data_IF_521085516576
#
_entry.id   IF_521085516576
#
_cell.length_a   1.000
_cell.length_b   1.000
_cell.length_c   1.000
_cell.angle_alpha   90.00
_cell.angle_beta   90.00
_cell.angle_gamma   90.00
#
_symmetry.space_group_name_H-M   'P 1'
#
loop_
_entity.id
_entity.type
_entity.pdbx_description
1 polymer ?
#
# COMPACT_ATOMS: atom_id res chain seq x y z
N UNK A 1 -0.52 -7.94 -20.12
CA UNK A 1 -1.87 -8.13 -20.25
C UNK A 1 -2.59 -7.36 -19.24
N UNK A 2 -3.66 -6.38 -19.76
CA UNK A 2 -3.94 -4.79 -18.57
C UNK A 2 -5.44 -4.91 -18.86
N UNK A 3 -6.03 -5.31 -17.81
CA UNK A 3 -7.33 -5.05 -17.49
C UNK A 3 -7.85 -5.18 -16.19
N UNK A 4 -8.48 -4.65 -15.16
CA UNK A 4 -9.89 -3.75 -16.37
C UNK A 4 -10.30 -2.45 -15.35
N UNK A 5 -11.50 -2.21 -16.87
CA UNK A 5 -11.59 -0.41 -16.21
C UNK A 5 -13.37 -0.88 -15.82
N UNK A 6 -13.83 -0.13 -14.67
CA UNK A 6 -15.20 0.28 -14.25
C UNK A 6 -15.98 1.12 -14.81
N UNK A 7 -17.19 1.27 -14.95
CA UNK A 7 -17.66 2.65 -15.64
C UNK A 7 -19.11 2.69 -14.70
N UNK A 8 -19.77 3.33 -14.21
CA UNK A 8 -21.26 3.61 -13.80
C UNK A 8 -21.41 5.15 -13.16
N UNK A 9 -22.64 5.50 -14.15
CA UNK A 9 -23.05 6.94 -14.85
C UNK A 9 -24.20 7.36 -14.26
N UNK A 10 -24.27 8.54 -13.10
CA UNK A 10 -24.96 9.65 -13.15
C UNK A 10 -24.27 10.65 -13.05
N UNK A 11 -23.40 11.57 -13.86
CA UNK A 11 -22.81 13.11 -13.57
C UNK A 11 -21.42 12.44 -13.84
N UNK A 12 -20.48 13.32 -13.87
CA UNK A 12 -19.17 13.82 -14.65
C UNK A 12 -18.22 13.62 -13.47
N UNK A 13 -17.86 12.88 -12.37
CA UNK A 13 -16.34 12.30 -11.79
C UNK A 13 -15.88 11.17 -11.43
N UNK A 14 -15.18 10.35 -12.00
CA UNK A 14 -14.22 9.40 -10.85
C UNK A 14 -13.28 10.05 -10.94
N UNK A 15 -12.29 10.69 -9.48
CA UNK A 15 -11.27 11.62 -9.84
C UNK A 15 -10.26 10.86 -9.36
N UNK A 16 -10.64 9.70 -9.01
CA UNK A 16 -9.04 8.55 -9.09
C UNK A 16 -9.41 7.62 -8.13
N UNK A 17 -9.57 5.84 -8.69
CA UNK A 17 -9.17 4.88 -7.52
C UNK A 17 -8.00 4.42 -7.74
N UNK A 18 -7.17 3.64 -6.95
CA UNK A 18 -5.67 3.25 -6.87
C UNK A 18 -5.98 1.49 -6.32
N UNK A 19 -5.54 0.89 -7.26
CA UNK A 19 -5.58 -0.93 -7.36
C UNK A 19 -5.25 -1.79 -6.02
N UNK A 20 -5.66 -2.54 -5.79
CA UNK A 20 -5.77 -3.47 -4.62
C UNK A 20 -4.24 -3.52 -4.03
N UNK A 21 -3.82 -2.82 -3.11
CA UNK A 21 -3.08 -3.19 -2.49
C UNK A 21 -2.99 -4.50 -1.93
N UNK A 22 -2.13 -6.19 -2.05
CA UNK A 22 -2.56 -7.41 -1.13
C UNK A 22 -3.24 -7.27 0.11
N UNK A 23 -4.09 -6.98 0.45
CA UNK A 23 -4.18 -5.83 1.98
C UNK A 23 -3.76 -8.06 3.06
N UNK A 24 -4.24 -8.75 2.03
CA UNK A 24 -4.69 -10.46 3.05
C UNK A 24 -3.29 -10.78 3.25
N UNK A 25 -2.52 -10.37 2.38
CA UNK A 25 -1.14 -10.95 2.15
C UNK A 25 0.20 -9.42 2.95
N UNK A 26 -0.48 -8.18 3.07
CA UNK A 26 0.28 -7.48 3.89
C UNK A 26 -0.20 -7.52 5.66
N UNK A 27 -1.39 -7.96 5.33
CA UNK A 27 -1.98 -8.24 7.38
C UNK A 27 -1.49 -9.32 8.01
N UNK A 28 -1.01 -10.71 7.10
CA UNK A 28 -0.36 -11.90 7.20
C UNK A 28 0.92 -11.33 7.85
N UNK A 29 1.66 -10.74 6.94
CA UNK A 29 2.79 -10.56 7.38
C UNK A 29 3.20 -9.57 8.10
N UNK A 30 2.21 -8.51 8.31
CA UNK A 30 2.20 -7.29 9.89
C UNK A 30 1.77 -8.11 11.38
N UNK A 31 1.27 -9.31 11.22
CA UNK A 31 0.67 -9.99 12.15
C UNK A 31 1.90 -11.01 12.38
N UNK A 32 2.73 -11.83 11.43
CA UNK A 32 3.61 -12.35 11.73
C UNK A 32 5.44 -11.79 12.19
N UNK A 33 5.27 -10.58 11.40
CA UNK A 33 6.59 -10.20 11.36
C UNK A 33 6.38 -8.75 11.90
N UNK A 34 5.80 -7.82 12.00
CA UNK A 34 5.34 -6.58 12.59
C UNK A 34 5.34 -5.45 11.28
N UNK A 35 6.58 -6.08 10.26
CA UNK A 35 6.63 -5.07 9.38
C UNK A 35 6.28 -5.36 7.92
N UNK A 36 5.96 -4.46 7.09
CA UNK A 36 5.61 -4.85 5.22
C UNK A 36 5.72 -3.44 4.61
N UNK A 37 6.75 -3.84 3.40
CA UNK A 37 7.49 -2.90 2.45
C UNK A 37 6.57 -2.92 1.44
N UNK A 38 5.80 -1.75 1.30
CA UNK A 38 5.06 -1.41 -0.09
C UNK A 38 5.64 -0.67 -1.45
N UNK A 39 6.63 -1.22 -2.25
CA UNK A 39 7.40 -0.10 -3.35
C UNK A 39 6.44 0.35 -4.42
N UNK A 40 6.97 1.62 -4.55
CA UNK A 40 6.65 2.69 -5.43
C UNK A 40 6.76 2.60 -6.58
N UNK A 41 6.36 2.12 -7.89
CA UNK A 41 6.40 2.16 -9.20
C UNK A 41 6.77 3.04 -10.18
N UNK A 42 8.17 3.17 -11.01
CA UNK A 42 8.61 4.39 -11.86
C UNK A 42 7.46 5.24 -12.30
N UNK A 43 6.72 4.29 -12.85
CA UNK A 43 4.81 4.55 -13.66
C UNK A 43 3.91 5.33 -12.93
N UNK A 44 3.60 4.70 -11.54
CA UNK A 44 2.68 4.82 -10.85
C UNK A 44 3.24 4.72 -9.51
N UNK A 45 3.97 6.00 -8.59
CA UNK A 45 4.20 6.55 -7.35
C UNK A 45 3.04 6.33 -6.40
N UNK A 46 3.03 6.13 -5.39
CA UNK A 46 2.20 6.01 -4.24
C UNK A 46 2.14 6.97 -3.49
N UNK A 47 0.64 7.36 -3.54
CA UNK A 47 0.54 8.46 -3.26
C UNK A 47 0.19 8.65 -1.69
N UNK A 48 0.54 9.33 -1.00
CA UNK A 48 0.38 9.72 0.64
C UNK A 48 -0.70 9.54 1.31
N UNK A 49 -1.88 9.34 0.54
CA UNK A 49 -3.34 9.53 0.36
C UNK A 49 -3.90 7.50 0.36
N UNK A 50 -3.22 7.39 -0.40
CA UNK A 50 -3.35 5.65 -0.73
C UNK A 50 -2.90 5.08 0.13
N UNK A 51 -1.75 5.33 0.57
CA UNK A 51 -0.42 4.76 2.12
C UNK A 51 -1.76 4.65 3.20
N UNK A 52 -2.01 6.27 3.53
CA UNK A 52 -3.00 6.41 4.44
C UNK A 52 -4.44 5.20 4.72
N UNK A 53 -4.75 5.37 3.31
CA UNK A 53 -6.07 4.62 3.61
C UNK A 53 -5.61 3.18 3.68
N UNK A 54 -4.56 3.00 2.87
CA UNK A 54 -4.38 0.87 3.29
C UNK A 54 -3.39 1.10 4.49
N UNK A 55 -2.98 2.17 4.87
CA UNK A 55 -2.40 2.08 6.82
C UNK A 55 -4.17 1.73 8.08
N UNK A 56 -4.91 2.42 7.22
CA UNK A 56 -6.22 2.09 8.35
C UNK A 56 -6.70 0.97 7.87
N UNK A 57 -6.84 0.90 6.62
CA UNK A 57 -7.52 -0.90 6.17
C UNK A 57 -6.59 -2.01 6.75
N UNK A 58 -5.29 -1.96 6.75
CA UNK A 58 -4.10 -2.97 7.47
C UNK A 58 -4.62 -3.00 8.83
N UNK A 59 -5.09 -1.96 9.50
CA UNK A 59 -5.46 -1.73 11.29
C UNK A 59 -6.55 -2.96 11.60
N UNK A 60 -7.72 -2.56 10.71
CA UNK A 60 -8.71 -3.04 11.08
C UNK A 60 -8.90 -4.23 10.54
N UNK A 61 -7.71 -5.19 9.62
CA UNK A 61 -7.64 -6.50 9.49
C UNK A 61 -6.47 -6.88 10.60
N UNK A 62 -5.35 -6.50 11.12
CA UNK A 62 -4.69 -6.80 11.77
C UNK A 62 -5.45 -6.76 13.42
N UNK A 63 -6.30 -5.85 13.65
CA UNK A 63 -6.67 -5.56 15.27
C UNK A 63 -5.77 -4.81 16.11
N UNK A 64 -4.76 -4.78 15.26
CA UNK A 64 -4.00 -3.05 16.09
C UNK A 64 -3.79 -2.27 15.14
N UNK A 65 -3.35 -1.00 15.69
CA UNK A 65 -2.71 0.41 15.03
C UNK A 65 -1.36 -0.04 14.05
N UNK A 66 -1.76 0.07 12.44
CA UNK A 66 -0.66 0.21 11.32
C UNK A 66 -0.44 1.59 11.40
N UNK A 67 1.40 2.06 11.65
CA UNK A 67 1.43 2.65 11.21
C UNK A 67 2.23 2.85 9.68
N UNK A 68 2.78 3.97 9.28
CA UNK A 68 3.71 3.78 7.84
C UNK A 68 4.63 4.75 8.14
N UNK A 69 5.56 4.56 7.08
CA UNK A 69 6.61 5.77 6.57
C UNK A 69 7.67 5.57 5.21
N UNK A 70 7.45 6.85 4.72
CA UNK A 70 8.01 6.75 3.67
C UNK A 70 9.54 6.23 3.73
N UNK A 71 10.39 5.20 2.56
CA UNK A 71 11.91 4.72 2.91
C UNK A 71 12.48 4.33 1.75
N UNK A 72 13.37 4.28 1.79
CA UNK A 72 14.49 3.01 0.93
C UNK A 72 14.45 1.75 1.54
N UNK A 73 14.17 0.67 0.76
CA UNK A 73 14.74 -0.61 1.15
C UNK A 73 15.78 -1.49 0.43
N UNK A 74 16.76 -1.17 0.69
CA UNK A 74 18.06 -1.69 0.00
C UNK A 74 17.81 -3.46 0.14
N UNK A 75 18.08 -3.89 -1.51
CA UNK A 75 17.71 -5.34 -1.40
C UNK A 75 18.69 -6.06 -2.32
N UNK A 76 19.70 -5.31 -3.22
CA UNK A 76 21.08 -5.64 -3.31
C UNK A 76 22.16 -4.77 -3.64
N UNK A 77 23.46 -4.85 -3.75
CA UNK A 77 24.37 -3.85 -3.94
C UNK A 77 23.96 -2.86 -4.92
N UNK A 78 23.12 -3.04 -5.67
CA UNK A 78 23.27 -1.96 -6.88
C UNK A 78 21.51 -1.81 -6.61
N UNK A 79 20.54 -2.19 -6.03
CA UNK A 79 19.45 -1.75 -5.80
C UNK A 79 18.60 -1.68 -5.08
N UNK A 80 18.10 -0.29 -4.76
CA UNK A 80 17.06 0.39 -3.91
C UNK A 80 16.05 0.36 -4.35
N UNK A 81 14.96 0.22 -2.84
CA UNK A 81 13.52 0.49 -3.79
C UNK A 81 12.88 1.70 -2.93
N UNK A 82 12.29 2.62 -3.54
CA UNK A 82 11.41 3.48 -2.58
C UNK A 82 10.10 2.99 -2.31
N UNK A 83 9.76 3.88 -1.39
CA UNK A 83 8.49 3.04 -1.09
C UNK A 83 7.64 3.59 0.45
N UNK A 84 6.58 2.91 0.77
CA UNK A 84 6.32 2.71 2.40
C UNK A 84 6.71 1.77 2.89
N UNK A 85 7.43 1.49 3.98
CA UNK A 85 7.30 0.69 5.41
C UNK A 85 6.38 1.06 6.14
N UNK A 86 5.06 0.13 6.32
CA UNK A 86 4.35 -0.35 7.49
C UNK A 86 4.74 -0.85 8.50
N UNK A 87 4.59 -0.69 9.69
CA UNK A 87 4.32 -1.10 10.87
C UNK A 87 3.47 -1.25 11.88
N UNK A 88 3.39 -2.44 12.83
CA UNK A 88 1.73 -2.42 13.77
C UNK A 88 2.99 -1.80 14.49
N UNK A 89 1.94 -1.23 15.44
CA UNK A 89 2.23 0.10 16.47
C UNK A 89 1.61 -0.94 18.00
N UNK A 90 3.08 -1.01 18.87
CA UNK A 90 2.40 -1.41 20.21
C UNK A 90 1.90 -1.01 21.19
#
# INVERSE_FOLDING_TARGET
MSDIKIHESKGKKVTRTFIKIPYEAFAEVLKKDGEAFLEDTENDPLKRQTVWKAAKKLSEMVGKKVTYKAGLLDIEEDKVLSGYLFTVED
#
